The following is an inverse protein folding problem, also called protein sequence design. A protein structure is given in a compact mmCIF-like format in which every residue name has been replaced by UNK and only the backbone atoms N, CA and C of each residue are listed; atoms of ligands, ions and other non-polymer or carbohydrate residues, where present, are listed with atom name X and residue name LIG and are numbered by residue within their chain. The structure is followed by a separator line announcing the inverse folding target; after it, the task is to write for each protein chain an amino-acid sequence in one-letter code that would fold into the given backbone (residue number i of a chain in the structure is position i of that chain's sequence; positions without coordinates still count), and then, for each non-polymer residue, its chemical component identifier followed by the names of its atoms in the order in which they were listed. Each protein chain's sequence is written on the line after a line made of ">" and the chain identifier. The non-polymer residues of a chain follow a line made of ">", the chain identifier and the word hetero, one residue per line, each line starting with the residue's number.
data_IF_732853652720
#
_entry.id   IF_732853652720
#
_cell.length_a   1.000
_cell.length_b   1.000
_cell.length_c   1.000
_cell.angle_alpha   90.00
_cell.angle_beta   90.00
_cell.angle_gamma   90.00
#
_symmetry.space_group_name_H-M   'P 1'
#
loop_
_entity.id
_entity.type
_entity.pdbx_description
1 polymer ?
#
# COMPACT_ATOMS: atom_id res chain seq x y z
N UNK A 1 3.64 9.43 19.87
CA UNK A 1 2.00 8.15 18.29
C UNK A 1 3.09 7.14 17.38
N UNK A 2 2.24 6.49 17.41
CA UNK A 2 3.18 5.33 16.32
C UNK A 2 4.22 6.30 15.18
N UNK A 3 5.07 6.34 15.22
CA UNK A 3 6.27 6.74 14.44
C UNK A 3 6.20 6.72 12.88
N UNK A 4 5.41 5.97 12.60
CA UNK A 4 5.43 5.73 11.08
C UNK A 4 3.87 6.29 10.63
N UNK A 5 2.80 6.84 11.66
CA UNK A 5 2.24 7.84 11.07
C UNK A 5 2.59 9.21 11.28
N UNK A 6 3.76 9.29 12.00
CA UNK A 6 3.53 10.74 12.40
C UNK A 6 4.49 11.15 10.85
N UNK A 7 5.50 9.98 10.01
CA UNK A 7 5.95 10.36 8.67
C UNK A 7 5.42 10.40 7.77
N UNK A 8 4.12 9.32 7.99
CA UNK A 8 2.84 9.59 6.72
C UNK A 8 2.55 11.37 6.65
N UNK A 9 1.69 11.51 7.99
CA UNK A 9 1.05 13.10 7.93
C UNK A 9 2.43 14.14 7.49
N UNK A 10 3.52 14.26 8.01
CA UNK A 10 4.36 14.52 7.31
C UNK A 10 4.48 14.59 5.86
N UNK A 11 4.72 13.71 5.15
CA UNK A 11 4.83 13.21 3.98
C UNK A 11 3.39 13.78 3.39
N UNK A 12 2.12 13.64 4.06
CA UNK A 12 1.16 14.23 3.71
C UNK A 12 0.98 15.73 3.58
N UNK A 13 1.58 16.72 4.25
CA UNK A 13 1.90 17.86 4.29
C UNK A 13 0.08 17.58 5.40
N UNK A 14 -0.20 16.61 6.18
CA UNK A 14 -1.09 16.88 6.95
C UNK A 14 -0.51 17.45 8.47
N UNK A 15 -1.70 18.96 8.74
CA UNK A 15 -1.00 19.55 9.84
C UNK A 15 -2.36 19.45 10.91
N UNK A 16 -3.63 18.57 10.94
CA UNK A 16 -4.37 18.61 11.76
C UNK A 16 -3.83 17.60 12.75
N UNK A 17 -4.34 17.44 14.06
CA UNK A 17 -3.57 17.15 15.48
C UNK A 17 -4.89 16.25 15.58
N UNK A 18 -4.15 14.82 16.29
CA UNK A 18 -5.00 14.04 16.60
C UNK A 18 -5.31 14.21 17.31
N UNK A 19 -6.90 14.11 18.19
CA UNK A 19 -7.58 13.93 19.58
C UNK A 19 -7.51 12.78 20.01
N UNK A 20 -6.83 12.60 20.85
CA UNK A 20 -7.32 11.41 21.96
C UNK A 20 -8.12 11.39 22.67
N UNK A 21 -9.13 10.62 22.43
CA UNK A 21 -10.41 10.20 22.97
C UNK A 21 -10.65 9.59 23.83
N UNK A 22 -9.35 8.45 24.18
CA UNK A 22 -9.69 7.43 25.22
C UNK A 22 -8.19 6.71 25.13
N UNK A 23 -7.44 6.48 26.26
CA UNK A 23 -6.24 5.67 26.16
C UNK A 23 -6.56 4.14 26.29
N UNK A 24 -6.04 3.78 24.71
CA UNK A 24 -6.65 1.88 24.28
C UNK A 24 -5.18 1.18 24.24
N UNK A 25 -4.92 0.00 24.69
CA UNK A 25 -4.12 -0.69 24.69
C UNK A 25 -4.32 -1.80 23.30
N UNK A 26 -3.25 -2.53 22.47
CA UNK A 26 -3.51 -3.39 21.38
C UNK A 26 -2.28 -4.69 22.09
N UNK A 27 -2.41 -5.89 21.37
CA UNK A 27 -1.71 -7.10 21.96
C UNK A 27 -0.90 -6.84 20.76
N UNK A 28 0.59 -6.64 20.75
CA UNK A 28 1.67 -7.18 19.46
C UNK A 28 1.27 -8.41 19.49
N UNK A 29 0.74 -9.81 19.85
CA UNK A 29 0.85 -11.16 19.70
C UNK A 29 -0.19 -11.11 18.14
N UNK A 30 -0.69 -10.10 17.76
CA UNK A 30 -2.03 -10.11 16.70
C UNK A 30 -1.54 -8.84 15.36
N UNK A 31 -1.43 -9.28 14.54
CA UNK A 31 -1.04 -8.33 12.73
C UNK A 31 0.36 -8.34 13.55
N UNK A 32 0.71 -6.95 12.34
CA UNK A 32 1.94 -6.56 12.20
C UNK A 32 1.92 -5.20 11.75
N UNK A 33 2.59 -4.33 12.33
CA UNK A 33 3.03 -2.72 11.94
C UNK A 33 3.39 -2.55 10.62
N UNK A 34 2.76 -1.54 10.12
CA UNK A 34 3.15 -1.77 8.44
C UNK A 34 4.21 -1.56 8.35
N UNK A 35 5.09 -1.03 8.82
CA UNK A 35 6.83 -1.28 8.62
C UNK A 35 7.98 -2.21 9.27
N UNK A 36 6.75 -3.26 9.53
CA UNK A 36 7.60 -4.42 10.36
C UNK A 36 6.65 -6.01 9.71
N UNK A 37 6.16 -5.32 8.48
CA UNK A 37 5.37 -6.66 8.29
C UNK A 37 6.70 -7.82 7.36
N UNK A 38 6.15 -9.12 7.31
CA UNK A 38 6.85 -10.00 6.44
C UNK A 38 6.36 -9.91 4.98
N UNK A 39 7.60 -10.22 4.41
CA UNK A 39 7.66 -9.72 2.78
C UNK A 39 6.50 -10.74 2.47
N UNK A 40 6.10 -11.20 2.31
CA UNK A 40 4.77 -11.97 2.50
C UNK A 40 3.61 -11.33 3.10
N UNK A 41 3.77 -11.23 4.05
CA UNK A 41 2.11 -10.37 4.03
C UNK A 41 2.21 -8.52 3.14
N UNK A 42 3.51 -8.20 3.50
CA UNK A 42 3.45 -7.00 2.01
C UNK A 42 3.16 -7.27 0.98
N UNK A 43 3.57 -8.28 0.61
CA UNK A 43 3.33 -8.40 -0.85
C UNK A 43 1.55 -9.20 -1.19
N UNK A 44 0.81 -9.50 -0.12
CA UNK A 44 -0.15 -10.01 -0.35
C UNK A 44 -1.04 -8.55 -0.15
N UNK A 45 -0.58 -7.62 0.38
CA UNK A 45 -1.84 -6.17 0.98
C UNK A 45 -0.99 -4.97 0.65
N UNK A 46 -0.34 -5.01 -0.82
CA UNK A 46 0.33 -4.07 -1.75
C UNK A 46 -0.07 -3.36 -2.24
N UNK A 47 0.88 -2.08 -2.22
CA UNK A 47 0.14 -1.11 -3.71
C UNK A 47 1.27 -0.90 -4.26
N UNK A 48 1.01 -1.04 -5.44
CA UNK A 48 2.30 -0.35 -6.64
C UNK A 48 2.19 0.56 -6.51
N UNK A 49 2.86 1.90 -6.60
CA UNK A 49 2.75 3.18 -7.32
C UNK A 49 3.88 2.93 -8.86
N UNK A 50 2.87 2.50 -9.82
CA UNK A 50 3.49 1.83 -10.95
C UNK A 50 3.29 2.67 -12.14
N UNK A 51 4.70 3.15 -12.79
CA UNK A 51 4.77 3.89 -13.88
C UNK A 51 4.26 3.32 -15.22
N UNK A 52 3.37 3.16 -15.78
CA UNK A 52 2.84 2.33 -16.46
C UNK A 52 3.65 2.53 -18.21
N UNK A 53 4.45 1.88 -18.91
CA UNK A 53 5.27 2.48 -20.29
C UNK A 53 3.58 2.59 -21.39
N UNK A 54 4.02 3.22 -22.33
CA UNK A 54 3.43 3.47 -23.32
C UNK A 54 3.37 2.03 -24.13
N UNK A 55 2.15 1.75 -25.19
CA UNK A 55 2.26 0.47 -25.89
C UNK A 55 1.20 -0.17 -25.27
N UNK A 56 1.56 -1.01 -23.79
CA UNK A 56 0.35 -1.76 -23.12
C UNK A 56 -0.97 -1.56 -22.59
N UNK A 57 -1.68 -1.93 -22.71
CA UNK A 57 -3.17 -1.49 -21.75
C UNK A 57 -2.82 -1.68 -20.07
N UNK A 58 -3.58 -0.95 -19.53
CA UNK A 58 -3.57 -1.29 -18.31
C UNK A 58 -4.26 -2.60 -17.48
N UNK A 59 -4.60 -3.50 -18.39
CA UNK A 59 -4.91 -4.74 -18.27
C UNK A 59 -4.07 -5.89 -18.29
N UNK A 60 -2.95 -5.46 -19.31
CA UNK A 60 -2.09 -6.46 -19.57
C UNK A 60 -0.88 -6.22 -18.48
N UNK A 61 -0.58 -4.79 -18.08
CA UNK A 61 0.73 -4.42 -17.17
C UNK A 61 0.26 -5.03 -16.17
N UNK A 62 -1.62 -4.46 -15.43
CA UNK A 62 -1.36 -5.38 -14.11
C UNK A 62 -1.31 -6.85 -14.36
N UNK A 63 -1.51 -7.49 -14.98
CA UNK A 63 -1.55 -9.24 -15.55
C UNK A 63 0.43 -9.61 -15.37
N UNK A 64 0.93 -8.57 -15.68
CA UNK A 64 2.65 -8.79 -15.66
C UNK A 64 3.27 -9.00 -14.69
N UNK A 65 2.46 -7.93 -13.92
CA UNK A 65 2.79 -7.45 -11.83
C UNK A 65 2.24 -8.73 -11.48
N UNK A 66 1.06 -9.30 -11.85
CA UNK A 66 0.38 -10.26 -11.09
C UNK A 66 1.66 -11.70 -11.66
N UNK A 67 2.07 -12.21 -12.55
CA UNK A 67 3.22 -12.70 -12.83
C UNK A 67 3.89 -12.60 -12.58
N UNK A 68 4.75 -11.96 -12.42
CA UNK A 68 6.62 -11.74 -11.74
C UNK A 68 5.91 -11.95 -10.11
N UNK A 69 5.22 -11.96 -9.31
CA UNK A 69 4.78 -11.77 -7.91
C UNK A 69 4.05 -13.15 -7.35
N UNK A 70 3.97 -13.91 -8.82
CA UNK A 70 3.08 -15.11 -8.23
C UNK A 70 2.02 -15.11 -7.66
N UNK A 71 1.04 -14.03 -8.02
CA UNK A 71 -0.15 -13.11 -7.25
C UNK A 71 -1.39 -14.00 -7.81
N UNK A 72 -2.59 -14.35 -6.68
CA UNK A 72 -3.50 -14.96 -7.08
C UNK A 72 -4.34 -14.14 -7.89
N UNK A 73 -4.56 -12.51 -7.50
CA UNK A 73 -5.25 -11.10 -7.68
C UNK A 73 -4.69 -9.90 -7.80
N UNK A 74 -4.95 -9.63 -8.46
CA UNK A 74 -4.64 -8.44 -9.12
C UNK A 74 -5.23 -7.28 -9.49
N UNK A 75 -5.19 -5.92 -9.25
CA UNK A 75 -5.96 -4.78 -10.08
C UNK A 75 -5.23 -3.45 -10.39
N UNK A 76 -5.85 -2.89 -10.59
CA UNK A 76 -5.55 -1.02 -10.89
C UNK A 76 -6.60 -0.42 -10.96
N UNK A 77 -6.00 0.90 -10.68
CA UNK A 77 -6.76 2.24 -9.79
C UNK A 77 -7.83 2.79 -10.88
N UNK A 78 -7.76 2.50 -12.20
CA UNK A 78 -7.83 3.23 -13.45
C UNK A 78 -7.78 2.61 -14.27
N UNK A 79 -8.36 2.66 -15.66
CA UNK A 79 -7.35 2.53 -17.17
C UNK A 79 -7.09 3.77 -17.56
N UNK A 80 -5.35 3.81 -17.81
CA UNK A 80 -4.81 4.69 -18.48
C UNK A 80 -4.76 4.18 -20.17
N UNK A 81 -5.10 4.78 -20.60
CA UNK A 81 -5.17 5.34 -22.50
C UNK A 81 -4.02 4.46 -23.07
N UNK A 82 -4.10 3.53 -23.65
CA UNK A 82 -2.75 3.19 -24.85
C UNK A 82 -2.34 3.91 -25.67
N UNK A 83 -1.11 4.53 -25.26
CA UNK A 83 -0.61 5.96 -26.12
C UNK A 83 1.06 5.01 -26.44
#
# INVERSE_FOLDING_TARGET
>A
MYKFLEKIDYFCNYSNSWNILREAQTDDKYGFYPDKRPIEVLLRNAIINLDKPAGPTSHEVAYWVKKMFNLNKVGHGGTLEHV
#
